data_IF_467837162634
#
_entry.id   IF_467837162634
#
_cell.length_a   1.000
_cell.length_b   1.000
_cell.length_c   1.000
_cell.angle_alpha   90.00
_cell.angle_beta   90.00
_cell.angle_gamma   90.00
#
_symmetry.space_group_name_H-M   'P 1'
#
loop_
_entity.id
_entity.type
_entity.pdbx_description
1 polymer ?
#
# COMPACT_ATOMS: atom_id res chain seq x y z
N UNK A 1 -34.92 -34.77 60.52
CA UNK A 1 -34.49 -33.73 60.15
C UNK A 1 -33.25 -33.47 58.75
N UNK A 2 -34.21 -32.83 57.94
CA UNK A 2 -34.09 -33.25 56.35
C UNK A 2 -32.56 -32.17 55.95
N UNK A 3 -31.95 -32.99 55.37
CA UNK A 3 -30.82 -32.50 54.75
C UNK A 3 -31.02 -31.86 53.22
N UNK A 4 -30.75 -30.26 53.02
CA UNK A 4 -31.04 -29.80 51.64
C UNK A 4 -29.62 -30.36 51.18
N UNK A 5 -29.92 -31.25 49.80
CA UNK A 5 -28.34 -31.26 49.02
C UNK A 5 -28.56 -29.84 48.07
N UNK A 6 -27.51 -28.73 47.76
CA UNK A 6 -27.83 -27.75 46.94
C UNK A 6 -26.96 -28.15 45.66
N UNK A 7 -27.43 -28.41 44.51
CA UNK A 7 -26.99 -28.71 42.82
C UNK A 7 -26.66 -27.27 42.56
N UNK A 8 -25.45 -27.13 42.30
CA UNK A 8 -24.74 -26.42 41.36
C UNK A 8 -24.85 -26.17 40.13
N UNK A 9 -25.27 -26.21 38.99
CA UNK A 9 -25.24 -26.05 38.14
C UNK A 9 -24.43 -25.19 37.16
N UNK A 10 -23.19 -25.92 37.34
CA UNK A 10 -22.29 -24.99 36.60
C UNK A 10 -22.35 -24.81 35.21
N UNK A 11 -22.53 -23.52 34.44
CA UNK A 11 -22.65 -23.24 32.95
C UNK A 11 -21.36 -23.26 32.38
N UNK A 12 -20.84 -24.76 31.31
CA UNK A 12 -20.12 -24.49 30.77
C UNK A 12 -20.73 -23.53 29.19
N UNK A 13 -19.82 -22.23 29.26
CA UNK A 13 -19.47 -21.27 28.12
C UNK A 13 -19.21 -22.02 27.05
N UNK A 14 -19.16 -22.89 26.20
CA UNK A 14 -18.36 -22.91 25.15
C UNK A 14 -18.14 -21.77 24.06
N UNK A 15 -16.55 -21.34 24.18
CA UNK A 15 -15.98 -20.74 23.14
C UNK A 15 -15.58 -21.02 22.33
N UNK A 16 -16.65 -20.67 21.30
CA UNK A 16 -16.48 -20.77 19.93
C UNK A 16 -15.39 -19.87 19.33
N UNK A 17 -14.58 -20.72 18.90
CA UNK A 17 -13.09 -19.39 18.27
C UNK A 17 -13.62 -20.04 16.99
N UNK A 18 -14.40 -18.81 16.17
CA UNK A 18 -14.54 -19.02 15.08
C UNK A 18 -13.34 -18.74 14.03
N UNK A 19 -13.12 -20.11 13.30
CA UNK A 19 -11.84 -19.69 12.16
C UNK A 19 -12.71 -19.07 11.14
N UNK A 20 -12.30 -17.83 10.92
CA UNK A 20 -12.26 -17.33 9.85
C UNK A 20 -11.59 -17.96 8.33
N UNK A 21 -12.04 -18.30 7.23
CA UNK A 21 -11.87 -18.95 5.98
C UNK A 21 -10.76 -17.88 5.62
N UNK A 22 -9.30 -18.34 4.89
CA UNK A 22 -8.33 -17.80 4.61
C UNK A 22 -9.06 -17.33 3.08
N UNK A 23 -9.45 -15.84 2.60
CA UNK A 23 -9.92 -15.64 1.15
C UNK A 23 -9.14 -16.25 0.63
N UNK A 24 -10.11 -17.08 -0.41
CA UNK A 24 -9.05 -17.54 -1.87
C UNK A 24 -8.73 -16.06 -2.78
N UNK A 25 -7.74 -16.30 -3.28
CA UNK A 25 -6.95 -14.99 -4.07
C UNK A 25 -7.27 -15.94 -5.64
N UNK A 26 -7.88 -14.89 -6.51
CA UNK A 26 -7.96 -15.10 -7.70
C UNK A 26 -6.44 -15.69 -8.41
N UNK A 27 -6.65 -16.43 -9.57
CA UNK A 27 -5.56 -17.28 -10.07
C UNK A 27 -4.20 -15.99 -10.33
N UNK A 28 -3.02 -16.11 -9.65
CA UNK A 28 -2.44 -15.84 -10.33
C UNK A 28 -1.72 -14.34 -9.28
N UNK A 29 -2.44 -14.23 -8.24
CA UNK A 29 -2.10 -13.09 -7.00
C UNK A 29 -1.93 -13.95 -5.86
N UNK A 30 -1.09 -13.66 -4.92
CA UNK A 30 -0.38 -13.90 -3.76
C UNK A 30 -0.53 -12.96 -2.99
N UNK A 31 -0.46 -13.02 -1.44
CA UNK A 31 0.26 -12.66 -0.58
C UNK A 31 1.72 -12.17 -0.61
N UNK A 32 2.64 -11.14 -0.73
CA UNK A 32 3.69 -10.91 -0.78
C UNK A 32 4.43 -11.91 0.82
N UNK A 33 3.87 -11.43 1.77
CA UNK A 33 4.66 -12.73 2.83
C UNK A 33 4.88 -13.37 2.64
N UNK A 34 4.13 -14.48 1.76
CA UNK A 34 4.24 -15.85 1.58
C UNK A 34 5.39 -16.32 0.74
N UNK A 35 5.99 -14.98 -0.26
CA UNK A 35 7.49 -14.90 -1.03
C UNK A 35 8.73 -13.95 -0.32
N UNK A 36 8.21 -13.22 0.52
CA UNK A 36 9.11 -12.21 1.16
C UNK A 36 9.08 -12.03 2.79
N UNK A 37 8.88 -13.30 3.71
CA UNK A 37 8.43 -13.31 4.77
C UNK A 37 8.57 -12.39 5.81
N UNK A 38 9.79 -11.19 5.34
CA UNK A 38 10.59 -9.94 5.99
C UNK A 38 10.33 -9.32 5.51
N UNK A 39 9.14 -8.97 4.26
CA UNK A 39 9.09 -7.75 4.32
C UNK A 39 7.76 -6.69 5.22
N UNK A 40 8.13 -5.46 5.47
CA UNK A 40 7.38 -4.37 5.91
C UNK A 40 6.36 -4.27 5.36
N UNK A 41 5.37 -3.69 5.50
CA UNK A 41 3.95 -3.57 5.28
C UNK A 41 3.53 -2.30 6.05
N UNK A 42 2.95 -1.74 5.83
CA UNK A 42 2.55 -0.56 6.27
C UNK A 42 1.12 -0.16 5.11
N UNK A 43 -0.08 -1.27 5.03
CA UNK A 43 -1.11 -0.39 3.61
C UNK A 43 -1.53 0.71 4.54
N UNK A 44 -1.23 1.69 3.60
CA UNK A 44 -2.18 2.89 4.21
C UNK A 44 -3.50 3.49 3.85
N UNK A 45 -4.11 2.85 2.93
CA UNK A 45 -5.42 2.48 2.79
C UNK A 45 -6.32 1.49 3.48
N UNK A 46 -5.69 0.67 4.53
CA UNK A 46 -6.23 0.24 5.46
C UNK A 46 -6.20 1.29 6.41
N UNK A 47 -5.54 1.83 7.02
CA UNK A 47 -5.47 3.02 8.06
C UNK A 47 -6.16 4.41 7.75
N UNK A 48 -5.91 4.92 9.00
CA UNK A 48 -6.94 6.68 8.81
C UNK A 48 -5.59 7.66 7.75
N UNK A 49 -4.36 6.78 8.26
CA UNK A 49 -3.20 7.38 7.58
C UNK A 49 -3.01 7.67 5.94
N UNK A 50 -4.21 8.63 5.28
CA UNK A 50 -4.15 8.26 4.05
C UNK A 50 -4.65 9.68 3.43
N UNK A 51 -4.38 10.58 2.09
CA UNK A 51 -5.85 11.59 1.87
C UNK A 51 -6.79 11.56 1.96
N UNK A 52 -7.30 11.07 2.44
CA UNK A 52 -9.07 10.87 2.54
C UNK A 52 -9.43 10.75 4.02
N UNK A 53 -8.17 10.27 5.39
CA UNK A 53 -8.38 10.75 6.71
C UNK A 53 -9.28 9.11 6.89
N UNK A 54 -9.57 8.39 6.17
CA UNK A 54 -10.62 6.91 6.50
C UNK A 54 -10.30 5.79 6.09
N UNK A 55 -10.73 5.13 6.08
CA UNK A 55 -10.22 3.20 5.91
C UNK A 55 -11.07 3.42 4.53
N UNK A 56 -10.19 3.09 3.52
CA UNK A 56 -10.66 3.02 2.07
C UNK A 56 -11.34 1.82 1.50
N UNK A 57 -12.47 1.76 1.39
CA UNK A 57 -13.52 0.63 0.77
C UNK A 57 -12.76 -0.35 -0.33
N UNK A 58 -13.15 -1.74 0.56
CA UNK A 58 -12.27 -2.87 -0.06
C UNK A 58 -10.75 -2.97 0.78
N UNK A 59 -10.64 -2.37 1.51
CA UNK A 59 -9.28 -2.55 2.53
C UNK A 59 -9.31 -3.22 3.97
N UNK A 60 -9.58 -4.42 4.08
CA UNK A 60 -10.20 -5.13 5.01
C UNK A 60 -9.19 -5.50 6.22
N UNK A 61 -7.89 -5.36 5.63
CA UNK A 61 -6.82 -6.13 6.47
C UNK A 61 -5.28 -5.46 5.85
N UNK A 62 -4.78 -5.35 7.03
CA UNK A 62 -2.93 -4.88 6.85
C UNK A 62 -2.24 -5.80 6.07
N UNK A 63 -2.78 -6.51 5.00
CA UNK A 63 -2.20 -7.88 4.05
C UNK A 63 -2.07 -7.26 2.37
N UNK A 64 -0.79 -7.00 1.88
CA UNK A 64 0.01 -6.81 0.94
C UNK A 64 -0.19 -8.39 0.22
N UNK A 65 -1.47 -7.90 -1.17
CA UNK A 65 -1.48 -8.54 -2.00
C UNK A 65 -1.08 -7.99 -3.41
N UNK A 66 -0.22 -9.08 -4.49
CA UNK A 66 0.28 -8.31 -5.50
C UNK A 66 0.09 -9.86 -6.61
N UNK A 67 0.25 -9.45 -7.85
CA UNK A 67 0.63 -10.91 -8.65
C UNK A 67 2.06 -11.60 -7.84
N UNK A 68 2.11 -13.10 -8.35
CA UNK A 68 3.01 -13.34 -8.44
C UNK A 68 4.08 -13.02 -8.83
N UNK A 69 4.34 -12.51 -10.04
CA UNK A 69 5.60 -12.01 -10.94
C UNK A 69 5.96 -10.90 -10.23
N UNK A 70 4.78 -10.17 -10.08
CA UNK A 70 5.67 -8.97 -8.74
C UNK A 70 6.62 -9.38 -7.14
N UNK A 71 5.63 -10.37 -7.16
CA UNK A 71 6.20 -10.59 -5.79
C UNK A 71 7.36 -11.01 -5.87
N UNK A 72 7.68 -12.04 -6.87
CA UNK A 72 9.18 -12.50 -7.07
C UNK A 72 10.03 -11.68 -7.50
N UNK A 73 9.64 -10.48 -8.33
CA UNK A 73 10.37 -9.52 -8.66
C UNK A 73 10.83 -8.68 -7.58
N UNK A 74 9.77 -8.18 -6.77
CA UNK A 74 10.24 -7.85 -5.58
C UNK A 74 10.73 -8.16 -4.31
N UNK A 75 11.07 -9.66 -4.35
CA UNK A 75 11.98 -10.62 -3.91
C UNK A 75 13.17 -9.79 -3.98
N UNK A 76 13.97 -10.18 -5.23
CA UNK A 76 14.89 -9.79 -5.86
C UNK A 76 15.77 -8.31 -5.50
N UNK A 77 14.65 -6.92 -5.24
CA UNK A 77 14.66 -5.95 -4.95
C UNK A 77 15.21 -5.99 -3.11
N UNK A 78 14.40 -6.49 -2.59
CA UNK A 78 14.61 -6.99 -0.67
C UNK A 78 16.13 -7.08 -1.18
N UNK A 79 16.35 -8.38 -1.60
CA UNK A 79 17.64 -9.20 -1.36
C UNK A 79 18.92 -8.23 -1.67
N UNK A 80 18.60 -7.40 -2.62
CA UNK A 80 19.37 -6.32 -2.84
C UNK A 80 20.10 -5.40 -2.33
N UNK A 81 18.62 -4.90 -1.69
CA UNK A 81 18.73 -3.63 -0.50
C UNK A 81 19.43 -4.14 0.91
N UNK A 82 19.08 -5.41 0.92
CA UNK A 82 19.99 -5.89 2.47
C UNK A 82 21.27 -6.47 2.29
N UNK A 83 21.79 -6.30 1.56
CA UNK A 83 23.53 -6.45 1.01
C UNK A 83 23.87 -5.18 1.60
N UNK A 84 23.06 -4.07 1.75
CA UNK A 84 23.31 -2.64 2.25
C UNK A 84 22.67 -2.55 3.50
N UNK A 85 22.48 -3.41 4.25
CA UNK A 85 21.83 -2.84 5.50
C UNK A 85 20.34 -2.26 4.84
N UNK A 86 19.39 -2.25 4.30
CA UNK A 86 18.51 -1.70 3.67
C UNK A 86 16.70 -2.74 3.21
N UNK A 87 15.88 -1.89 3.46
CA UNK A 87 14.87 -2.90 3.20
C UNK A 87 14.22 -2.28 2.91
N UNK A 88 12.89 -2.98 2.05
CA UNK A 88 11.57 -2.63 1.68
C UNK A 88 10.73 -2.21 2.59
N UNK A 89 9.62 -0.97 2.54
CA UNK A 89 8.13 -0.53 2.72
C UNK A 89 7.42 -0.41 1.93
N UNK A 90 6.83 -1.02 1.95
CA UNK A 90 4.76 -1.10 1.22
C UNK A 90 4.04 -0.64 1.33
N UNK A 91 3.46 0.39 1.26
CA UNK A 91 2.46 0.94 1.57
C UNK A 91 1.25 1.02 0.42
N UNK A 92 1.35 0.22 -0.95
CA UNK A 92 0.33 -0.27 -1.11
C UNK A 92 0.71 -1.21 -2.61
N UNK A 93 -0.23 -2.26 -2.75
CA UNK A 93 -0.08 -3.03 -3.45
C UNK A 93 -1.29 -3.27 -4.62
N UNK A 94 -2.04 -4.27 -4.60
CA UNK A 94 -3.42 -4.64 -5.21
C UNK A 94 -4.21 -3.59 -4.49
N UNK A 95 -5.17 -2.77 -5.68
CA UNK A 95 -5.95 -1.79 -4.85
C UNK A 95 -7.48 -1.92 -5.79
N UNK A 96 -8.44 -2.70 -4.67
CA UNK A 96 -9.80 -3.12 -5.22
C UNK A 96 -10.05 -1.73 -6.49
N UNK A 97 -11.02 -1.88 -7.36
CA UNK A 97 -11.83 -1.05 -8.06
C UNK A 97 -12.38 -0.33 -6.96
N UNK A 98 -13.10 -0.74 -6.41
CA UNK A 98 -13.97 0.04 -5.14
C UNK A 98 -13.09 1.35 -4.41
N UNK A 99 -12.02 0.90 -4.19
CA UNK A 99 -10.99 1.93 -3.46
C UNK A 99 -10.77 3.04 -4.34
N UNK A 100 -10.45 2.95 -5.47
CA UNK A 100 -10.48 3.47 -6.92
C UNK A 100 -11.48 4.80 -6.82
N UNK A 101 -12.97 3.64 -6.53
CA UNK A 101 -14.16 4.72 -6.81
C UNK A 101 -14.47 4.89 -5.30
N UNK A 102 -14.44 4.88 -3.86
CA UNK A 102 -13.93 5.58 -2.73
C UNK A 102 -13.37 6.94 -3.30
N UNK A 103 -11.93 7.23 -3.92
CA UNK A 103 -10.90 8.19 -3.69
C UNK A 103 -12.23 9.27 -5.01
N UNK A 104 -12.65 8.45 -5.62
CA UNK A 104 -13.43 9.47 -6.90
C UNK A 104 -14.92 10.02 -6.33
N UNK A 105 -15.43 9.39 -5.34
CA UNK A 105 -16.30 10.09 -4.53
C UNK A 105 -15.96 10.78 -3.65
N UNK A 106 -14.83 10.50 -3.19
CA UNK A 106 -13.88 12.17 -1.89
C UNK A 106 -14.12 13.11 -2.73
N UNK A 107 -13.28 12.88 -3.82
CA UNK A 107 -12.60 13.69 -4.81
C UNK A 107 -13.63 14.62 -5.05
N UNK A 108 -15.05 14.19 -5.37
CA UNK A 108 -15.94 15.44 -5.20
C UNK A 108 -16.89 16.05 -4.05
N UNK A 109 -16.18 16.07 -3.19
CA UNK A 109 -16.65 16.58 -1.70
C UNK A 109 -15.67 17.40 -1.39
N UNK A 110 -16.19 18.85 -2.24
CA UNK A 110 -14.58 19.77 -2.16
C UNK A 110 -14.93 20.42 -0.72
N UNK A 111 -15.40 20.54 -0.04
CA UNK A 111 -15.07 21.08 1.20
C UNK A 111 -14.44 20.08 2.42
N UNK A 112 -15.13 18.41 2.20
CA UNK A 112 -13.89 17.96 2.50
C UNK A 112 -12.15 18.10 2.68
N UNK A 113 -11.80 18.90 3.41
CA UNK A 113 -10.17 19.06 3.31
C UNK A 113 -9.29 18.90 4.73
N UNK A 114 -9.62 17.99 5.23
CA UNK A 114 -9.22 17.18 7.02
C UNK A 114 -7.85 17.05 6.69
N UNK A 115 -7.20 16.19 5.56
CA UNK A 115 -5.98 15.78 5.42
C UNK A 115 -5.24 17.01 3.67
N UNK A 116 -5.77 18.16 3.82
CA UNK A 116 -5.41 19.25 2.72
C UNK A 116 -3.80 19.36 3.34
N UNK A 117 -3.75 20.22 4.41
CA UNK A 117 -2.16 20.45 4.74
C UNK A 117 -1.19 19.43 4.54
N UNK A 118 -1.68 18.10 4.98
CA UNK A 118 -0.60 17.32 4.64
C UNK A 118 -0.01 16.74 3.65
N UNK A 119 -1.44 16.59 2.75
CA UNK A 119 -1.24 15.34 1.46
C UNK A 119 -1.07 16.53 0.52
N UNK A 120 -2.07 17.63 -0.28
CA UNK A 120 -1.97 18.23 -1.10
C UNK A 120 -2.20 20.23 -1.01
N UNK A 121 -1.35 20.84 0.06
CA UNK A 121 -1.22 21.52 0.92
C UNK A 121 -1.71 22.96 0.00
N UNK A 122 -1.00 23.18 -1.55
CA UNK A 122 -0.59 23.63 -2.81
C UNK A 122 -1.39 22.96 -3.75
N UNK A 123 -2.78 22.09 -3.99
CA UNK A 123 -3.21 21.85 -4.79
C UNK A 123 -5.05 22.13 -4.58
N UNK A 124 -5.44 22.40 -5.37
CA UNK A 124 -6.96 22.93 -5.26
C UNK A 124 -7.29 21.42 -5.10
N UNK A 125 -8.77 20.84 -4.53
CA UNK A 125 -9.21 19.57 -4.59
C UNK A 125 -10.07 19.04 -6.38
N UNK A 126 -10.50 20.52 -6.53
CA UNK A 126 -11.05 20.04 -7.96
C UNK A 126 -10.06 19.73 -9.08
N UNK A 127 -9.04 20.24 -8.65
CA UNK A 127 -8.11 20.22 -9.52
C UNK A 127 -6.90 18.92 -9.64
N UNK A 128 -7.41 18.18 -8.38
CA UNK A 128 -6.49 16.45 -7.97
C UNK A 128 -7.08 15.49 -9.38
N UNK A 129 -8.09 15.63 -10.13
CA UNK A 129 -8.32 14.73 -10.96
C UNK A 129 -7.34 15.59 -12.77
N UNK A 130 -7.49 16.56 -12.61
CA UNK A 130 -6.85 16.80 -13.81
C UNK A 130 -5.27 17.33 -13.89
N UNK A 131 -4.59 17.00 -12.85
CA UNK A 131 -3.20 17.11 -12.30
C UNK A 131 -2.79 15.37 -12.61
N UNK A 132 -3.83 14.44 -12.21
CA UNK A 132 -3.01 13.13 -12.84
C UNK A 132 -3.14 12.44 -11.41
N UNK A 133 -3.51 12.81 -10.41
CA UNK A 133 -2.91 12.49 -9.24
C UNK A 133 -4.27 11.33 -8.36
N UNK A 134 -5.48 11.78 -9.16
CA UNK A 134 -6.78 10.62 -9.04
C UNK A 134 -6.52 10.03 -10.51
N UNK A 135 -6.61 8.69 -10.64
CA UNK A 135 -7.37 7.61 -12.19
C UNK A 135 -8.37 7.28 -11.65
N UNK A 136 -9.32 7.89 -12.76
CA UNK A 136 -10.26 6.62 -12.47
C UNK A 136 -9.97 5.11 -12.67
N UNK A 137 -9.00 4.65 -13.29
CA UNK A 137 -8.67 3.16 -13.75
C UNK A 137 -7.39 3.12 -13.10
N UNK A 138 -6.94 2.86 -12.01
CA UNK A 138 -5.31 2.55 -11.46
C UNK A 138 -4.81 1.25 -11.92
N UNK A 139 -3.40 1.45 -12.16
CA UNK A 139 -2.41 0.10 -12.49
C UNK A 139 -2.62 -0.58 -11.69
N UNK A 140 -2.58 0.00 -9.83
CA UNK A 140 -2.85 -0.74 -8.56
C UNK A 140 -4.07 -2.23 -8.80
N UNK A 141 -5.20 -1.81 -9.78
CA UNK A 141 -6.12 -2.92 -9.43
C UNK A 141 -6.00 -4.00 -10.32
N UNK A 142 -4.81 -3.70 -11.37
CA UNK A 142 -4.48 -4.79 -12.14
C UNK A 142 -3.46 -5.85 -11.03
N UNK A 143 -2.86 -5.23 -10.27
CA UNK A 143 -2.06 -6.43 -8.95
C UNK A 143 -0.76 -6.06 -9.37
N UNK A 144 -0.33 -5.69 -10.16
CA UNK A 144 0.87 -5.24 -10.68
C UNK A 144 1.79 -4.29 -10.22
N UNK A 145 1.31 -2.90 -9.42
CA UNK A 145 1.65 -2.10 -9.04
C UNK A 145 2.49 -2.49 -7.69
N UNK A 146 3.28 -1.16 -7.50
CA UNK A 146 3.44 -0.64 -6.11
C UNK A 146 3.67 0.51 -5.62
N UNK A 147 3.11 0.58 -4.18
CA UNK A 147 4.02 2.07 -3.78
C UNK A 147 4.84 1.59 -2.35
N UNK A 148 6.29 2.08 -2.74
CA UNK A 148 6.60 1.78 -2.02
C UNK A 148 8.28 2.31 -1.31
N UNK A 149 8.72 2.38 -0.55
CA UNK A 149 9.91 3.50 -0.19
C UNK A 149 10.83 2.48 0.33
N UNK A 150 12.42 3.02 0.77
CA UNK A 150 13.34 2.26 1.52
C UNK A 150 13.19 2.46 2.63
N UNK A 151 13.69 1.54 3.94
CA UNK A 151 13.90 1.64 5.31
C UNK A 151 15.20 1.36 5.38
N UNK A 152 16.14 1.99 6.62
CA UNK A 152 17.08 1.21 6.96
C UNK A 152 16.72 -0.05 7.91
N UNK A 153 17.47 -1.25 7.89
CA UNK A 153 17.37 -2.54 7.97
C UNK A 153 17.38 -2.77 9.22
N UNK A 154 17.57 -1.66 10.59
CA UNK A 154 18.09 -2.10 11.86
C UNK A 154 17.25 -1.13 12.33
N UNK A 155 16.64 0.42 12.11
CA UNK A 155 16.00 1.15 12.84
C UNK A 155 14.65 0.68 12.41
N UNK A 156 14.25 0.06 10.97
CA UNK A 156 12.88 0.91 10.47
C UNK A 156 12.26 1.96 10.14
N UNK A 157 13.44 2.64 10.40
CA UNK A 157 13.34 4.51 9.61
C UNK A 157 13.31 4.41 8.08
N UNK A 158 11.97 5.12 7.68
CA UNK A 158 12.10 5.54 6.06
C UNK A 158 13.23 6.07 5.32
N UNK A 159 14.12 6.39 4.67
CA UNK A 159 14.60 7.20 4.22
C UNK A 159 14.51 8.62 3.85
N UNK A 160 14.71 9.59 3.96
CA UNK A 160 13.90 10.92 3.50
C UNK A 160 13.98 10.67 2.15
N UNK A 161 13.11 10.44 1.40
CA UNK A 161 12.49 11.27 0.20
C UNK A 161 12.00 12.40 -0.37
N UNK A 162 12.15 12.99 0.32
CA UNK A 162 12.03 14.80 0.43
C UNK A 162 10.21 15.14 -0.10
N UNK A 163 9.07 14.16 0.29
CA UNK A 163 8.09 14.13 0.47
C UNK A 163 6.98 13.42 0.83
N UNK A 164 5.68 13.07 1.94
CA UNK A 164 5.67 11.74 1.94
C UNK A 164 4.73 10.97 0.83
N UNK A 165 4.66 9.44 1.25
CA UNK A 165 4.10 9.33 0.25
C UNK A 165 2.56 9.86 0.23
N UNK A 166 1.72 9.36 -1.10
CA UNK A 166 0.76 9.98 -1.43
C UNK A 166 0.83 11.91 -1.23
N UNK A 167 1.91 12.58 -1.48
CA UNK A 167 2.01 13.95 -1.55
C UNK A 167 1.69 14.37 -3.02
N UNK A 168 0.10 14.83 -2.93
CA UNK A 168 -0.34 15.61 -4.08
C UNK A 168 0.55 16.85 -4.44
N UNK A 169 1.57 16.74 -5.06
CA UNK A 169 2.75 17.88 -5.22
C UNK A 169 3.92 17.68 -6.24
N UNK A 170 4.75 18.71 -7.07
CA UNK A 170 5.92 18.52 -7.39
C UNK A 170 6.94 18.04 -7.01
N UNK A 171 6.67 18.08 -5.55
CA UNK A 171 7.70 16.88 -4.44
C UNK A 171 8.15 15.96 -4.41
N UNK A 172 7.04 15.56 -5.19
CA UNK A 172 6.81 13.62 -5.25
C UNK A 172 7.36 13.97 -6.62
N UNK A 173 7.25 14.76 -7.47
CA UNK A 173 8.02 13.92 -8.72
C UNK A 173 9.67 13.60 -8.44
N UNK A 174 9.76 13.13 -9.48
CA UNK A 174 11.24 12.25 -8.88
C UNK A 174 12.78 13.41 -9.73
N UNK A 175 12.12 13.98 -10.34
CA UNK A 175 13.10 15.17 -10.80
C UNK A 175 12.87 16.25 -10.54
N UNK A 176 12.32 16.28 -8.95
CA UNK A 176 12.17 17.62 -8.52
C UNK A 176 13.39 18.52 -7.79
N UNK A 177 13.09 19.69 -8.28
CA UNK A 177 14.78 20.59 -8.42
C UNK A 177 15.00 21.16 -6.78
N UNK A 178 13.78 21.18 -5.94
CA UNK A 178 13.84 21.36 -4.55
C UNK A 178 14.33 20.38 -3.78
N UNK A 179 14.81 19.22 -4.05
CA UNK A 179 15.73 18.11 -3.03
C UNK A 179 16.40 18.51 -2.24
N UNK A 180 16.96 18.28 -1.43
CA UNK A 180 18.47 18.21 -0.78
C UNK A 180 19.10 16.91 -1.71
N UNK A 181 20.77 16.98 -1.52
CA UNK A 181 21.19 15.68 -2.12
C UNK A 181 21.30 14.27 -1.58
N UNK A 182 21.28 14.05 -0.50
CA UNK A 182 20.30 12.91 0.37
C UNK A 182 19.22 12.47 -0.13
N UNK A 183 18.28 13.55 -0.18
CA UNK A 183 17.20 12.45 -0.95
C UNK A 183 16.68 12.57 -2.11
N UNK A 184 17.75 13.23 -2.90
CA UNK A 184 18.18 12.86 -4.59
C UNK A 184 19.01 11.65 -4.61
N UNK A 185 19.70 10.89 -3.97
CA UNK A 185 20.49 9.77 -3.49
C UNK A 185 19.65 9.46 -3.30
N UNK A 186 18.50 9.19 -2.32
CA UNK A 186 17.92 8.11 -2.27
C UNK A 186 16.81 7.65 -2.96
N UNK A 187 16.22 8.35 -3.73
CA UNK A 187 14.99 8.38 -4.59
C UNK A 187 16.10 7.92 -6.07
N UNK A 188 17.11 8.11 -6.04
CA UNK A 188 17.85 7.54 -7.15
C UNK A 188 18.43 5.94 -6.99
N UNK A 189 18.66 5.48 -5.72
CA UNK A 189 19.12 4.20 -5.25
C UNK A 189 17.56 3.58 -5.49
N UNK A 190 16.56 4.06 -4.87
CA UNK A 190 15.15 3.69 -5.32
C UNK A 190 14.53 3.04 -6.89
N UNK A 191 15.01 4.70 -7.20
CA UNK A 191 14.86 3.94 -8.75
C UNK A 191 15.50 2.78 -9.25
N UNK A 192 16.94 3.07 -9.20
CA UNK A 192 17.54 1.96 -9.63
C UNK A 192 17.55 0.78 -9.54
N UNK A 193 17.06 0.29 -8.09
CA UNK A 193 16.79 -1.03 -8.03
C UNK A 193 16.02 -1.50 -8.37
N UNK A 194 14.75 -0.71 -8.38
CA UNK A 194 13.38 -0.88 -9.01
C UNK A 194 13.49 -1.18 -10.31
N UNK A 195 13.88 -0.41 -11.08
CA UNK A 195 14.03 -0.49 -12.64
C UNK A 195 15.26 -1.45 -12.82
N UNK A 196 16.39 -2.28 -11.96
CA UNK A 196 17.07 -3.26 -12.68
C UNK A 196 16.49 -4.49 -12.39
N UNK A 197 15.28 -4.70 -11.63
CA UNK A 197 14.53 -5.47 -11.30
C UNK A 197 13.22 -5.72 -12.26
N UNK A 198 13.01 -4.70 -13.39
CA UNK A 198 12.18 -5.16 -14.25
C UNK A 198 11.01 -3.91 -13.95
N UNK A 199 10.72 -3.17 -12.88
CA UNK A 199 10.13 -2.41 -13.01
C UNK A 199 9.71 -1.22 -13.40
N UNK A 200 9.05 -0.29 -14.18
CA UNK A 200 8.78 1.44 -14.73
C UNK A 200 8.22 2.26 -13.41
N UNK A 201 8.96 3.30 -13.28
CA UNK A 201 8.55 4.41 -12.97
C UNK A 201 7.26 4.92 -13.29
N UNK A 202 6.78 6.05 -12.26
CA UNK A 202 5.47 7.04 -12.91
C UNK A 202 6.71 8.18 -12.26
N UNK A 203 6.82 8.77 -13.19
CA UNK A 203 7.59 10.33 -13.59
C UNK A 203 7.20 11.67 -11.86
N UNK A 204 5.67 11.24 -12.09
CA UNK A 204 5.12 12.33 -10.76
C UNK A 204 5.19 11.47 -9.50
N UNK A 205 5.58 10.35 -9.08
CA UNK A 205 5.47 10.09 -7.74
C UNK A 205 6.33 9.49 -7.70
N UNK A 206 6.98 9.55 -6.49
CA UNK A 206 8.87 8.79 -6.54
C UNK A 206 8.67 6.95 -5.81
N UNK A 207 7.54 7.06 -5.39
CA UNK A 207 7.33 5.68 -4.90
C UNK A 207 6.53 4.62 -6.07
N UNK A 208 6.31 5.16 -7.10
CA UNK A 208 5.27 4.32 -7.65
C UNK A 208 5.56 3.81 -8.83
N UNK A 209 5.46 2.38 -8.59
CA UNK A 209 5.73 1.33 -9.65
C UNK A 209 5.23 0.21 -9.62
N UNK A 210 5.69 -0.30 -11.42
CA UNK A 210 4.78 -0.88 -12.25
C UNK A 210 5.57 -1.97 -12.89
N UNK A 211 5.02 -3.12 -12.55
CA UNK A 211 5.93 -4.55 -13.12
C UNK A 211 5.79 -4.55 -14.74
N UNK A 212 6.91 -4.26 -15.13
CA UNK A 212 7.08 -4.25 -16.92
C UNK A 212 6.47 -6.11 -17.28
N UNK A 213 5.63 -6.05 -18.36
CA UNK A 213 4.90 -7.43 -18.58
C UNK A 213 4.29 -7.66 -17.79
N UNK A 214 3.60 -7.31 -16.70
CA UNK A 214 2.81 -7.74 -15.81
C UNK A 214 1.63 -8.51 -16.64
N UNK A 215 0.93 -9.91 -15.93
CA UNK A 215 0.13 -10.57 -16.43
C UNK A 215 -1.61 -10.33 -17.05
N UNK A 216 -2.08 -8.87 -15.64
CA UNK A 216 -2.88 -8.76 -16.20
C UNK A 216 -3.40 -7.17 -16.90
N UNK A 217 -2.49 -7.00 -17.96
CA UNK A 217 -2.15 -5.09 -18.42
C UNK A 217 -3.88 -4.77 -18.58
N UNK A 218 -4.98 -5.62 -18.75
CA UNK A 218 -6.24 -5.02 -19.13
C UNK A 218 -7.35 -5.31 -18.35
N UNK A 219 -6.76 -6.04 -17.05
CA UNK A 219 -7.60 -6.61 -16.23
C UNK A 219 -7.70 -5.85 -14.92
N UNK A 220 -9.24 -4.88 -14.73
CA UNK A 220 -9.23 -4.08 -12.99
C UNK A 220 -10.01 -5.00 -12.26
N UNK A 221 -9.20 -5.82 -11.46
CA UNK A 221 -10.00 -6.82 -10.03
C UNK A 221 -10.75 -5.60 -9.25
N UNK A 222 -11.23 -6.13 -8.74
CA UNK A 222 -12.33 -6.12 -7.45
C UNK A 222 -12.96 -6.55 -6.30
N UNK A 223 -11.54 -7.47 -6.12
CA UNK A 223 -11.87 -8.49 -5.00
C UNK A 223 -11.31 -7.60 -3.82
N UNK A 224 -11.77 -8.06 -2.48
CA UNK A 224 -11.18 -7.28 -1.18
C UNK A 224 -9.61 -7.45 -0.68
N UNK A 225 -9.44 -6.65 0.00
CA UNK A 225 -7.80 -7.39 0.92
C UNK A 225 -8.18 -7.89 2.15
N UNK A 226 -8.27 -9.20 2.48
CA UNK A 226 -8.54 -9.61 3.76
C UNK A 226 -7.50 -10.58 4.84
#
# INVERSE_FOLDING_TARGET
>A
MNYKILLFIGSIMLLTVGFKPKQELPEGFVYAKSVIPDLDVELRYFSQNNFVGDTIDGYKANRLIVTKGTAEKLKLVQEELQSQNLCLKVYDGYRPQRAVNHFIRWARVLDDTLQKSEFYPRVEKKNLFKSGYIASRSGHSRGSTVDLTIIDGQTGEALDMGSPYDFFGKESWIEHDGLTEEQKQNRQLLQKVMLKHNFRNYPKEWWHFTLRWEPFPKTYFDFEVE
#
